data_IF_833262416337
#
_entry.id   IF_833262416337
#
_cell.length_a   1.000
_cell.length_b   1.000
_cell.length_c   1.000
_cell.angle_alpha   90.00
_cell.angle_beta   90.00
_cell.angle_gamma   90.00
#
_symmetry.space_group_name_H-M   'P 1'
#
loop_
_entity.id
_entity.type
_entity.pdbx_description
1 polymer ?
#
# COMPACT_ATOMS: atom_id res chain seq x y z
N UNK A 1 25.73 -10.00 0.72
CA UNK A 1 24.63 -11.11 0.63
C UNK A 1 23.38 -10.75 -0.23
N UNK A 2 23.80 -11.57 -1.42
CA UNK A 2 22.82 -12.22 -2.50
C UNK A 2 21.58 -12.06 -2.51
N UNK A 3 20.42 -11.72 -2.24
CA UNK A 3 19.51 -11.44 -2.08
C UNK A 3 18.17 -11.05 -1.07
N UNK A 4 18.59 -10.04 -0.63
CA UNK A 4 17.69 -8.87 -0.09
C UNK A 4 17.57 -7.69 -0.56
N UNK A 5 16.35 -7.07 -0.21
CA UNK A 5 15.94 -5.72 -0.66
C UNK A 5 16.50 -4.86 0.59
N UNK A 6 17.03 -3.80 0.17
CA UNK A 6 16.75 -2.42 1.08
C UNK A 6 16.14 -1.59 0.51
N UNK A 7 16.27 -0.44 1.59
CA UNK A 7 14.85 0.88 1.03
C UNK A 7 16.38 1.75 0.71
N UNK A 8 17.52 1.68 0.87
CA UNK A 8 18.60 2.47 -0.30
C UNK A 8 20.10 1.90 0.35
N UNK A 9 21.12 2.67 -0.65
CA UNK A 9 22.36 1.70 -0.79
C UNK A 9 23.31 2.28 0.26
N UNK A 10 23.03 3.33 0.95
CA UNK A 10 24.17 3.36 2.28
C UNK A 10 23.31 3.93 3.35
N UNK A 11 22.78 4.64 3.50
CA UNK A 11 22.06 5.11 4.77
C UNK A 11 21.17 3.88 5.42
N UNK A 12 20.33 3.51 4.47
CA UNK A 12 19.27 2.24 4.87
C UNK A 12 20.14 1.56 4.00
N UNK A 13 20.98 0.70 4.51
CA UNK A 13 21.85 -0.68 4.31
C UNK A 13 21.29 -1.64 5.01
N UNK A 14 19.98 -1.66 5.72
CA UNK A 14 19.51 -2.53 6.24
C UNK A 14 18.31 -3.39 6.03
N UNK A 15 17.51 -4.40 6.18
CA UNK A 15 16.78 -4.82 6.08
C UNK A 15 15.43 -3.86 6.86
N UNK A 16 14.17 -3.90 6.13
CA UNK A 16 12.99 -3.56 7.05
C UNK A 16 11.88 -4.25 6.05
N UNK A 17 10.63 -5.10 7.32
CA UNK A 17 9.66 -5.90 6.73
C UNK A 17 8.71 -4.47 5.48
N UNK A 18 8.67 -3.72 6.51
CA UNK A 18 7.34 -2.62 5.58
C UNK A 18 8.59 -2.41 4.35
N UNK A 19 9.46 -1.47 4.01
CA UNK A 19 10.47 -1.66 2.59
C UNK A 19 10.42 -2.51 1.77
N UNK A 20 10.41 -3.62 2.69
CA UNK A 20 10.37 -5.34 1.71
C UNK A 20 9.62 -5.53 1.32
N UNK A 21 8.13 -5.54 1.92
CA UNK A 21 7.24 -6.32 1.42
C UNK A 21 6.72 -5.37 0.38
N UNK A 22 6.67 -3.83 0.50
CA UNK A 22 5.58 -2.87 -0.68
C UNK A 22 7.28 -3.01 -2.08
N UNK A 23 8.29 -2.89 -1.75
CA UNK A 23 9.25 -2.76 -3.24
C UNK A 23 9.29 -4.73 -3.52
N UNK A 24 8.24 -5.99 -2.71
CA UNK A 24 8.24 -7.04 -3.52
C UNK A 24 6.96 -7.25 -4.36
N UNK A 25 5.61 -5.97 -3.24
CA UNK A 25 4.55 -6.06 -4.40
C UNK A 25 4.82 -5.64 -5.80
N UNK A 26 5.59 -4.17 -5.72
CA UNK A 26 6.07 -3.41 -7.12
C UNK A 26 6.50 -4.61 -7.53
N UNK A 27 7.73 -5.38 -7.74
CA UNK A 27 8.49 -6.58 -8.48
C UNK A 27 6.72 -7.85 -9.07
N UNK A 28 6.20 -8.13 -8.13
CA UNK A 28 5.33 -9.06 -8.11
C UNK A 28 4.29 -8.47 -9.43
N UNK A 29 4.03 -6.67 -9.23
CA UNK A 29 3.02 -6.63 -10.10
C UNK A 29 3.78 -6.12 -11.73
N UNK A 30 5.11 -6.34 -11.63
CA UNK A 30 6.29 -6.11 -12.83
C UNK A 30 6.66 -7.09 -13.44
N UNK A 31 6.21 -8.75 -13.01
CA UNK A 31 6.41 -9.50 -13.40
C UNK A 31 8.00 -10.27 -12.58
N UNK A 32 8.66 -9.92 -12.05
CA UNK A 32 9.48 -10.90 -11.26
C UNK A 32 9.62 -11.20 -10.19
N UNK A 33 8.81 -12.85 -10.70
CA UNK A 33 8.01 -14.14 -9.62
C UNK A 33 9.03 -14.47 -9.25
N UNK A 34 10.20 -15.07 -9.69
CA UNK A 34 11.30 -15.94 -9.25
C UNK A 34 12.21 -15.11 -8.17
N UNK A 35 12.31 -13.75 -8.61
CA UNK A 35 13.08 -13.19 -7.87
C UNK A 35 12.26 -12.59 -6.43
N UNK A 36 11.24 -12.47 -6.33
CA UNK A 36 9.91 -12.15 -5.36
C UNK A 36 9.75 -13.51 -4.58
N UNK A 37 10.05 -15.02 -5.15
CA UNK A 37 10.10 -15.96 -4.54
C UNK A 37 11.56 -16.36 -3.68
N UNK A 38 12.42 -15.48 -4.25
CA UNK A 38 13.96 -15.87 -3.59
C UNK A 38 14.17 -14.98 -1.96
N UNK A 39 13.35 -13.95 -2.41
CA UNK A 39 13.21 -13.01 -1.51
C UNK A 39 12.43 -12.82 -0.28
N UNK A 40 11.08 -13.59 -0.54
CA UNK A 40 10.58 -13.97 0.40
C UNK A 40 11.00 -15.24 0.98
N UNK A 41 11.16 -16.04 0.53
CA UNK A 41 11.69 -16.98 0.95
C UNK A 41 13.24 -17.24 2.22
N UNK A 42 13.77 -15.89 2.64
CA UNK A 42 14.29 -15.56 3.58
C UNK A 42 13.58 -14.96 4.23
N UNK A 43 12.20 -14.52 4.53
CA UNK A 43 11.45 -13.60 5.74
C UNK A 43 11.39 -14.76 6.65
N UNK A 44 10.92 -16.08 7.14
CA UNK A 44 10.52 -16.74 8.04
C UNK A 44 12.07 -16.93 8.84
N UNK A 45 13.41 -17.13 8.57
CA UNK A 45 14.60 -17.16 9.14
C UNK A 45 14.42 -15.70 9.96
N UNK A 46 13.56 -14.54 9.92
CA UNK A 46 13.92 -13.40 10.61
C UNK A 46 12.50 -13.08 11.25
N UNK A 47 12.03 -14.39 11.43
CA UNK A 47 10.50 -14.48 12.46
C UNK A 47 11.04 -14.94 13.87
N UNK A 48 11.17 -14.60 15.11
CA UNK A 48 11.42 -14.75 15.77
C UNK A 48 10.45 -16.10 16.62
N UNK A 49 10.51 -16.39 17.67
CA UNK A 49 10.37 -17.29 18.44
C UNK A 49 8.59 -17.03 18.77
N UNK A 50 8.33 -15.05 19.35
CA UNK A 50 7.05 -15.34 19.62
C UNK A 50 6.02 -15.24 18.23
N UNK A 51 6.53 -15.36 17.12
CA UNK A 51 5.97 -14.80 15.59
C UNK A 51 6.15 -13.40 15.48
N UNK A 52 6.98 -12.41 15.73
CA UNK A 52 7.09 -11.54 15.74
C UNK A 52 8.27 -11.49 14.55
N UNK A 53 7.81 -10.75 12.88
CA UNK A 53 8.78 -10.55 12.12
C UNK A 53 9.56 -9.09 12.25
N UNK A 54 10.30 -9.19 13.02
CA UNK A 54 11.21 -7.95 13.54
C UNK A 54 11.89 -7.41 12.73
N UNK A 55 11.71 -6.05 12.30
CA UNK A 55 12.56 -4.85 11.90
C UNK A 55 13.14 -4.65 12.97
N UNK A 56 11.76 -3.18 14.09
CA UNK A 56 12.77 -2.93 15.17
C UNK A 56 12.07 -2.69 16.21
N UNK A 57 12.04 -2.77 17.70
CA UNK A 57 10.92 -2.69 17.99
C UNK A 57 10.33 -1.63 18.33
N UNK A 58 8.77 -1.35 18.23
CA UNK A 58 8.11 -0.56 18.23
C UNK A 58 7.36 -0.39 16.80
N UNK A 59 7.84 -1.16 16.00
CA UNK A 59 7.14 -1.29 14.70
C UNK A 59 6.48 -2.35 14.00
N UNK A 60 4.69 -2.46 14.45
CA UNK A 60 4.04 -3.60 14.74
C UNK A 60 3.63 -3.64 13.56
N UNK A 61 3.18 -2.94 12.06
CA UNK A 61 2.88 -3.39 10.95
C UNK A 61 3.65 -4.31 9.93
N UNK A 62 4.84 -4.50 10.90
CA UNK A 62 5.63 -5.44 9.86
C UNK A 62 5.24 -7.19 9.70
N UNK A 63 4.35 -7.83 11.02
CA UNK A 63 3.53 -8.56 10.72
C UNK A 63 2.56 -8.80 9.66
N UNK A 64 1.77 -7.70 10.02
CA UNK A 64 0.17 -7.40 8.80
C UNK A 64 0.64 -7.47 7.18
N UNK A 65 2.09 -6.76 7.45
CA UNK A 65 2.89 -6.60 5.57
C UNK A 65 3.21 -7.85 5.63
N UNK A 66 3.63 -8.83 6.37
CA UNK A 66 4.31 -10.27 5.76
C UNK A 66 3.24 -11.04 5.43
N UNK A 67 2.30 -10.99 6.16
CA UNK A 67 1.15 -11.74 5.83
C UNK A 67 0.51 -11.10 5.09
N UNK A 68 0.14 -10.33 4.57
CA UNK A 68 -0.32 -9.40 3.31
C UNK A 68 0.49 -10.00 2.19
N UNK A 69 1.66 -9.60 1.95
CA UNK A 69 2.75 -10.22 1.22
C UNK A 69 2.75 -11.67 0.48
N UNK A 70 2.51 -12.19 1.27
CA UNK A 70 2.64 -13.95 1.36
C UNK A 70 1.23 -14.23 0.15
N UNK A 71 0.08 -13.85 1.39
CA UNK A 71 -1.38 -13.55 0.21
C UNK A 71 -0.75 -13.15 -1.40
N UNK A 72 -0.51 -12.05 -1.50
CA UNK A 72 -0.42 -11.24 -2.62
C UNK A 72 0.84 -12.25 -3.62
N UNK A 73 1.37 -12.61 -3.07
CA UNK A 73 2.60 -13.92 -3.79
C UNK A 73 1.37 -14.91 -4.54
N UNK A 74 0.86 -15.76 -3.72
CA UNK A 74 0.13 -16.43 -4.19
C UNK A 74 -1.39 -16.48 -4.94
N UNK A 75 -1.37 -15.15 -4.76
CA UNK A 75 -2.62 -14.58 -5.91
C UNK A 75 -2.55 -14.45 -7.11
N UNK A 76 -1.10 -13.72 -6.59
CA UNK A 76 -0.44 -12.72 -8.17
C UNK A 76 0.28 -13.95 -9.23
N UNK A 77 0.47 -15.19 -8.69
CA UNK A 77 1.43 -16.26 -9.44
C UNK A 77 0.60 -17.01 -9.58
N UNK A 78 -0.64 -17.37 -8.51
CA UNK A 78 -0.92 -18.81 -8.53
C UNK A 78 -0.47 -20.13 -7.98
N UNK A 79 1.20 -19.94 -7.36
CA UNK A 79 1.70 -20.81 -6.70
C UNK A 79 1.20 -21.43 -5.43
N UNK A 80 1.74 -22.39 -4.94
CA UNK A 80 1.68 -22.81 -4.02
C UNK A 80 2.47 -22.39 -3.06
N UNK A 81 2.50 -22.03 -1.96
CA UNK A 81 3.12 -21.00 -1.09
C UNK A 81 4.01 -22.31 -0.22
N UNK A 82 5.50 -22.27 0.15
CA UNK A 82 6.16 -23.73 0.96
C UNK A 82 5.26 -23.48 2.16
N UNK A 83 5.53 -24.84 2.95
CA UNK A 83 5.23 -24.89 3.97
C UNK A 83 5.50 -24.10 5.40
N UNK A 84 6.62 -23.39 5.33
CA UNK A 84 7.47 -22.52 6.07
C UNK A 84 7.08 -21.55 5.98
N UNK A 85 6.24 -20.81 4.99
CA UNK A 85 5.55 -19.38 4.44
C UNK A 85 4.13 -19.62 5.32
N UNK A 86 3.35 -20.47 4.99
CA UNK A 86 2.20 -20.99 5.98
C UNK A 86 2.83 -20.93 7.38
N UNK A 87 2.98 -21.75 7.85
CA UNK A 87 3.21 -21.30 9.38
C UNK A 87 3.81 -20.28 10.02
N UNK A 88 4.45 -19.48 9.12
CA UNK A 88 5.63 -18.72 9.38
C UNK A 88 4.19 -17.26 9.72
N UNK A 89 2.95 -17.46 8.42
CA UNK A 89 1.84 -16.61 8.29
C UNK A 89 0.85 -16.86 9.78
N UNK A 90 0.77 -18.20 10.08
CA UNK A 90 0.26 -18.56 11.11
C UNK A 90 0.27 -18.00 12.33
N UNK A 91 1.41 -18.26 12.87
CA UNK A 91 2.12 -17.46 14.03
C UNK A 91 2.07 -16.30 13.99
N UNK A 92 2.63 -15.51 12.62
CA UNK A 92 2.70 -14.15 12.88
C UNK A 92 1.22 -13.76 12.61
N UNK A 93 0.33 -14.14 12.48
CA UNK A 93 -1.28 -14.24 12.28
C UNK A 93 -1.62 -13.99 14.46
N UNK A 94 -1.14 -14.96 14.75
CA UNK A 94 -1.49 -15.02 16.66
C UNK A 94 -0.39 -14.19 17.10
N UNK A 95 0.25 -13.91 16.56
CA UNK A 95 1.46 -12.82 17.73
C UNK A 95 0.47 -11.30 17.34
N UNK A 96 -0.18 -11.06 16.29
CA UNK A 96 -0.87 -9.66 16.48
C UNK A 96 -1.87 -9.94 17.13
N UNK A 97 -3.17 -11.23 17.19
CA UNK A 97 -3.94 -11.07 18.30
C UNK A 97 -3.42 -11.04 20.03
N UNK A 98 -2.05 -11.78 20.19
CA UNK A 98 -1.85 -12.12 21.27
C UNK A 98 -1.49 -10.35 21.61
N UNK A 99 -0.61 -9.58 20.83
CA UNK A 99 -0.06 -8.22 20.91
C UNK A 99 -1.16 -7.00 21.05
N UNK A 100 -2.47 -7.11 21.02
CA UNK A 100 -3.27 -6.10 20.66
C UNK A 100 -3.39 -6.02 22.37
N UNK A 101 -4.10 -4.55 22.64
CA UNK A 101 -4.49 -4.17 23.87
C UNK A 101 -5.58 -4.82 24.44
N UNK A 102 -5.83 -4.94 25.89
CA UNK A 102 -6.75 -5.50 26.77
C UNK A 102 -7.97 -4.45 25.90
N UNK A 103 -9.24 -4.82 25.82
CA UNK A 103 -10.49 -4.00 25.66
C UNK A 103 -11.11 -3.83 26.31
N UNK A 104 -10.83 -2.36 26.65
CA UNK A 104 -11.63 -1.19 27.72
C UNK A 104 -12.14 -0.24 26.84
N UNK A 105 -12.40 0.79 27.91
CA UNK A 105 -13.34 1.72 27.40
C UNK A 105 -12.56 2.69 27.18
N UNK A 106 -10.94 2.56 26.53
CA UNK A 106 -9.90 3.83 26.13
C UNK A 106 -10.15 3.64 24.29
N UNK A 107 -9.88 4.94 24.12
CA UNK A 107 -10.07 4.94 22.21
C UNK A 107 -9.16 3.76 22.02
N UNK A 108 -8.00 3.17 23.10
CA UNK A 108 -7.23 1.92 22.02
C UNK A 108 -7.17 0.64 22.08
N UNK A 109 -8.87 0.68 22.93
CA UNK A 109 -8.77 -0.78 23.43
C UNK A 109 -9.26 -1.64 22.64
N UNK A 110 -8.42 -2.85 22.72
CA UNK A 110 -8.43 -3.76 21.49
C UNK A 110 -7.71 -3.59 20.54
N UNK A 111 -6.59 -2.29 20.13
CA UNK A 111 -6.02 -1.99 19.18
C UNK A 111 -4.67 -2.85 19.57
N UNK A 112 -3.38 -2.40 18.22
CA UNK A 112 -2.03 -2.40 18.44
C UNK A 112 -1.51 -1.60 19.84
N UNK A 113 -0.77 -2.23 20.73
CA UNK A 113 0.16 -1.08 21.24
C UNK A 113 0.54 0.23 21.37
N UNK A 114 1.18 0.94 21.91
CA UNK A 114 1.13 2.31 21.05
C UNK A 114 2.91 1.53 20.59
N UNK A 115 3.51 2.50 19.77
CA UNK A 115 4.87 2.18 19.19
C UNK A 115 4.80 3.47 17.90
N UNK A 116 6.35 3.02 17.14
CA UNK A 116 6.30 4.90 16.49
C UNK A 116 6.77 4.01 14.84
N UNK A 117 6.22 3.06 14.56
CA UNK A 117 6.12 2.09 13.37
C UNK A 117 6.62 2.85 12.29
N UNK A 118 6.07 3.59 11.18
CA UNK A 118 6.63 4.52 10.18
C UNK A 118 6.76 5.90 10.99
N UNK A 119 7.89 5.75 10.97
CA UNK A 119 8.94 7.10 11.88
C UNK A 119 7.78 8.54 11.62
N UNK A 120 8.45 8.20 10.13
CA UNK A 120 7.45 9.75 9.64
C UNK A 120 6.08 10.21 10.13
N UNK A 121 5.37 8.92 10.77
CA UNK A 121 4.17 8.94 11.09
C UNK A 121 4.06 9.99 12.47
N UNK A 122 5.11 10.03 12.67
CA UNK A 122 5.06 11.28 14.50
C UNK A 122 6.01 10.17 15.50
N UNK A 123 6.00 11.21 16.86
CA UNK A 123 5.89 10.47 17.59
C UNK A 123 5.47 9.12 18.58
N UNK A 124 5.40 8.18 19.20
CA UNK A 124 5.37 7.40 19.90
C UNK A 124 3.49 7.10 20.00
N UNK A 125 2.58 6.56 19.20
CA UNK A 125 1.64 6.28 19.42
C UNK A 125 0.58 5.12 19.14
N UNK A 126 -0.76 5.30 19.37
CA UNK A 126 -1.55 3.70 18.81
C UNK A 126 -1.86 4.37 17.61
N UNK A 127 -1.07 3.84 16.23
CA UNK A 127 -0.79 4.10 15.19
C UNK A 127 -2.16 3.31 14.02
N UNK A 128 -3.56 3.99 14.22
CA UNK A 128 -3.97 3.02 12.88
C UNK A 128 -3.56 2.59 11.62
N UNK A 129 -2.22 3.12 11.12
CA UNK A 129 -1.33 2.62 10.38
C UNK A 129 -1.02 1.18 10.69
N UNK A 130 -0.64 0.40 11.92
CA UNK A 130 -0.52 -0.81 12.35
C UNK A 130 -1.70 -1.40 12.17
N UNK A 131 -2.41 -1.20 13.17
CA UNK A 131 -4.21 -1.94 13.44
C UNK A 131 -4.59 -1.88 11.60
N UNK A 132 -4.40 -1.20 10.63
CA UNK A 132 -5.00 -1.35 9.37
C UNK A 132 -3.75 -2.21 8.48
N UNK A 133 -2.71 -2.54 8.76
CA UNK A 133 -1.67 -3.37 8.20
C UNK A 133 -2.39 -5.14 9.20
N UNK A 134 -2.28 -4.83 10.39
CA UNK A 134 -2.94 -6.17 11.47
C UNK A 134 -3.83 -6.96 11.00
N UNK A 135 -5.21 -6.12 10.47
CA UNK A 135 -6.40 -6.40 9.91
C UNK A 135 -6.43 -6.97 8.52
N UNK A 136 -5.06 -6.69 7.65
CA UNK A 136 -4.67 -6.91 6.03
C UNK A 136 -4.22 -8.43 6.67
N UNK A 137 -3.28 -8.14 7.25
CA UNK A 137 -2.39 -9.47 8.05
C UNK A 137 -3.25 -10.38 8.80
N UNK A 138 -4.40 -10.63 9.51
CA UNK A 138 -5.15 -11.24 9.77
C UNK A 138 -6.29 -12.16 8.71
N UNK A 139 -6.59 -11.14 7.56
CA UNK A 139 -7.23 -11.73 6.68
C UNK A 139 -6.65 -12.49 5.25
N UNK A 140 -5.66 -11.77 5.05
CA UNK A 140 -4.44 -12.66 4.53
C UNK A 140 -4.08 -13.73 4.91
N UNK A 141 -4.12 -14.27 5.95
CA UNK A 141 -4.12 -15.19 6.94
C UNK A 141 -5.05 -16.32 6.79
N UNK A 142 -5.96 -15.87 7.19
CA UNK A 142 -7.41 -16.41 6.58
C UNK A 142 -7.76 -16.86 5.17
N UNK A 143 -7.09 -16.24 4.04
CA UNK A 143 -6.89 -16.63 2.61
C UNK A 143 -6.17 -18.18 2.80
N UNK A 144 -4.98 -17.85 3.72
CA UNK A 144 -3.95 -18.60 3.86
C UNK A 144 -4.27 -19.83 3.86
N UNK A 145 -4.56 -20.12 5.25
CA UNK A 145 -5.47 -20.78 5.74
C UNK A 145 -6.46 -21.28 5.18
N UNK A 146 -7.89 -20.99 4.48
CA UNK A 146 -8.32 -21.73 3.60
C UNK A 146 -7.43 -22.51 2.31
N UNK A 147 -6.73 -21.99 1.33
CA UNK A 147 -5.82 -22.49 0.12
C UNK A 147 -5.40 -24.07 1.36
N UNK A 148 -4.58 -23.45 2.45
CA UNK A 148 -3.39 -24.62 2.91
C UNK A 148 -3.44 -25.63 4.35
N UNK A 149 -4.78 -25.38 4.79
CA UNK A 149 -4.81 -25.62 6.21
C UNK A 149 -6.47 -26.49 6.42
N UNK A 150 -6.87 -25.93 7.65
CA UNK A 150 -8.28 -26.28 8.04
C UNK A 150 -9.26 -24.99 7.58
N UNK A 151 -10.75 -25.35 7.64
CA UNK A 151 -12.01 -24.59 7.34
C UNK A 151 -12.08 -23.99 9.05
N UNK A 152 -11.51 -24.53 9.99
CA UNK A 152 -11.40 -24.31 11.12
C UNK A 152 -10.71 -23.06 11.30
N UNK A 153 -9.48 -23.45 11.21
CA UNK A 153 -8.33 -22.44 11.07
C UNK A 153 -8.39 -20.98 10.36
N UNK A 154 -9.33 -20.80 8.96
CA UNK A 154 -9.46 -19.90 8.61
C UNK A 154 -10.98 -19.13 9.14
N UNK A 155 -12.04 -19.91 9.65
CA UNK A 155 -12.90 -19.41 10.84
C UNK A 155 -12.40 -18.59 11.68
N UNK A 156 -11.58 -19.16 12.93
CA UNK A 156 -10.64 -18.62 13.96
C UNK A 156 -10.04 -17.03 13.69
N UNK A 157 -9.31 -17.15 12.43
CA UNK A 157 -8.47 -16.00 11.64
C UNK A 157 -9.82 -14.51 11.14
N UNK A 158 -10.55 -15.42 10.18
CA UNK A 158 -11.89 -14.57 9.82
C UNK A 158 -12.60 -13.63 11.44
N UNK A 159 -12.64 -14.28 12.61
CA UNK A 159 -13.13 -13.99 13.54
C UNK A 159 -12.28 -13.17 14.78
N UNK A 160 -10.97 -13.21 14.54
CA UNK A 160 -10.10 -12.50 14.86
C UNK A 160 -9.73 -10.63 14.07
N UNK A 161 -10.21 -11.31 12.75
CA UNK A 161 -9.84 -9.88 12.00
C UNK A 161 -11.14 -9.26 12.28
N UNK A 162 -12.23 -9.92 12.28
CA UNK A 162 -13.59 -8.99 12.58
C UNK A 162 -13.58 -8.38 13.80
N UNK A 163 -13.02 -9.09 14.97
CA UNK A 163 -12.71 -8.24 16.26
C UNK A 163 -12.08 -7.23 16.60
N UNK A 164 -11.18 -7.21 15.60
CA UNK A 164 -9.83 -6.10 15.40
C UNK A 164 -10.48 -5.00 14.95
N UNK A 165 -11.42 -5.39 13.57
CA UNK A 165 -12.28 -4.21 12.36
C UNK A 165 -12.68 -3.53 13.36
N UNK A 166 -13.90 -4.58 14.14
CA UNK A 166 -14.68 -3.59 15.25
C UNK A 166 -14.46 -2.69 16.10
N UNK A 167 -12.80 -2.97 16.61
CA UNK A 167 -12.22 -2.11 17.89
C UNK A 167 -11.74 -1.13 16.69
N UNK A 168 -11.30 -0.96 15.83
CA UNK A 168 -10.37 -0.46 15.15
C UNK A 168 -11.73 1.31 14.71
N UNK A 169 -12.67 0.38 14.14
CA UNK A 169 -13.71 1.56 13.79
C UNK A 169 -14.32 2.04 14.83
N UNK A 170 -14.31 1.42 15.72
CA UNK A 170 -14.69 2.20 17.05
C UNK A 170 -14.34 3.34 17.63
N UNK A 171 -13.11 3.00 17.37
CA UNK A 171 -11.74 3.77 17.82
C UNK A 171 -11.99 5.29 17.47
N UNK A 172 -12.13 5.02 16.08
CA UNK A 172 -12.57 6.22 14.92
C UNK A 172 -13.26 7.09 14.61
N UNK A 173 -14.42 5.79 15.21
CA UNK A 173 -15.92 6.96 15.54
C UNK A 173 -16.02 7.72 16.66
N UNK A 174 -15.26 7.37 17.88
CA UNK A 174 -15.65 7.66 19.22
C UNK A 174 -14.46 8.67 19.28
N UNK A 175 -13.38 8.99 18.15
CA UNK A 175 -12.70 10.60 18.23
C UNK A 175 -14.14 11.79 17.60
N UNK A 176 -13.76 12.87 18.93
CA UNK A 176 -14.77 13.85 18.89
C UNK A 176 -14.35 14.67 17.21
N UNK A 177 -15.12 15.02 16.39
CA UNK A 177 -15.75 15.67 15.18
C UNK A 177 -14.52 16.64 14.90
N UNK A 178 -14.14 17.73 16.10
CA UNK A 178 -13.43 18.81 16.16
C UNK A 178 -11.61 18.28 15.58
N UNK A 179 -11.43 17.23 16.38
CA UNK A 179 -10.21 16.72 15.74
C UNK A 179 -10.33 15.71 14.86
N UNK A 180 -11.15 15.12 14.47
CA UNK A 180 -10.78 14.14 13.16
C UNK A 180 -11.54 15.16 11.65
N UNK A 181 -12.01 16.11 11.86
CA UNK A 181 -12.59 16.81 10.64
C UNK A 181 -13.34 15.76 9.66
N UNK A 182 -13.95 15.07 10.62
CA UNK A 182 -14.36 13.95 9.20
C UNK A 182 -13.58 13.02 8.46
N UNK A 183 -12.38 13.38 8.63
CA UNK A 183 -11.16 12.26 8.33
C UNK A 183 -10.45 11.17 9.29
N UNK A 184 -9.71 10.49 8.90
CA UNK A 184 -9.03 9.45 9.70
C UNK A 184 -7.99 10.14 10.47
N UNK A 185 -7.45 10.03 11.80
CA UNK A 185 -6.25 10.76 11.69
C UNK A 185 -5.09 9.51 12.13
N UNK A 186 -4.02 10.41 12.22
CA UNK A 186 -2.89 9.28 12.66
C UNK A 186 -3.31 7.95 13.56
N UNK A 187 -4.04 8.80 14.72
CA UNK A 187 -4.23 7.55 16.22
C UNK A 187 -5.35 8.45 16.81
N UNK A 188 -5.82 8.20 17.95
CA UNK A 188 -7.09 7.85 18.32
C UNK A 188 -6.83 9.11 19.11
N UNK A 189 -5.79 9.91 19.69
CA UNK A 189 -5.11 10.78 20.56
C UNK A 189 -4.66 11.81 20.05
N UNK A 190 -4.45 11.76 18.49
CA UNK A 190 -4.24 12.92 17.90
C UNK A 190 -5.41 13.60 16.79
N UNK A 191 -5.40 15.19 16.95
CA UNK A 191 -6.05 15.78 15.98
C UNK A 191 -5.26 15.42 14.50
N UNK A 192 -5.40 15.74 13.17
CA UNK A 192 -5.79 16.06 11.76
C UNK A 192 -4.07 16.65 11.48
N UNK A 193 -3.44 15.95 11.27
CA UNK A 193 -1.53 16.54 11.10
C UNK A 193 -1.29 15.37 9.39
N UNK A 194 -0.18 15.74 9.25
CA UNK A 194 0.44 14.78 8.16
C UNK A 194 0.85 13.84 8.94
N UNK A 195 1.08 13.12 9.94
CA UNK A 195 0.43 11.67 9.84
C UNK A 195 -0.60 11.31 9.33
N UNK A 196 -1.43 11.71 9.39
CA UNK A 196 -2.69 11.31 8.61
C UNK A 196 -2.53 10.78 7.44
N UNK A 197 -1.66 10.72 6.55
CA UNK A 197 -1.45 10.33 5.48
C UNK A 197 -0.97 8.91 5.47
N UNK A 198 -0.75 8.30 6.92
CA UNK A 198 -0.82 7.10 6.84
C UNK A 198 -2.03 5.92 7.13
N UNK A 199 -3.00 6.69 7.47
CA UNK A 199 -4.48 5.91 7.70
C UNK A 199 -5.17 6.03 6.28
N UNK A 200 -4.30 6.55 4.96
CA UNK A 200 -5.00 6.25 3.33
C UNK A 200 -4.19 4.55 3.19
N UNK A 201 -3.63 4.20 4.10
CA UNK A 201 -3.32 2.67 3.59
C UNK A 201 -4.98 1.69 3.75
N UNK A 202 -5.83 2.57 4.65
CA UNK A 202 -7.25 1.56 4.31
C UNK A 202 -7.99 1.36 3.04
N UNK A 203 -7.42 2.71 2.38
CA UNK A 203 -8.08 2.73 0.40
C UNK A 203 -6.96 1.86 0.27
N UNK A 204 -5.72 2.55 -0.04
CA UNK A 204 -4.76 1.96 -1.07
C UNK A 204 -3.45 1.48 -0.32
N UNK A 205 -3.00 0.63 0.01
CA UNK A 205 -3.03 -0.72 -0.98
C UNK A 205 -3.72 -1.71 -0.36
N UNK A 206 -4.63 -1.11 0.42
CA UNK A 206 -5.25 -2.44 1.34
C UNK A 206 -6.72 -3.04 1.15
N UNK A 207 -7.43 -2.17 0.55
CA UNK A 207 -8.59 -1.72 0.03
C UNK A 207 -9.70 -2.43 1.36
N UNK A 208 -9.77 -2.11 2.48
CA UNK A 208 -10.35 -2.10 3.52
C UNK A 208 -11.76 -0.92 3.47
N UNK A 209 -11.46 0.06 3.19
CA UNK A 209 -12.26 0.29 2.85
C UNK A 209 -12.92 0.57 1.37
N UNK A 210 -14.16 0.75 1.17
CA UNK A 210 -14.56 0.77 -0.56
C UNK A 210 -14.42 2.08 -0.87
N UNK A 211 -14.69 2.30 -2.34
CA UNK A 211 -14.30 3.45 -3.33
C UNK A 211 -14.96 4.09 -2.95
N UNK A 212 -14.57 5.75 -2.73
CA UNK A 212 -15.96 7.10 -2.32
C UNK A 212 -15.93 6.90 -0.81
N UNK A 213 -15.42 6.43 -0.04
CA UNK A 213 -15.46 6.35 1.60
C UNK A 213 -15.36 7.72 1.60
N UNK A 214 -16.31 8.32 2.39
CA UNK A 214 -16.05 9.93 3.15
C UNK A 214 -15.16 10.32 3.90
N UNK A 215 -14.61 9.43 5.05
CA UNK A 215 -13.76 9.55 5.64
C UNK A 215 -12.05 9.84 4.80
N UNK A 216 -11.95 8.89 4.00
CA UNK A 216 -10.81 8.86 3.22
C UNK A 216 -10.99 10.33 2.61
N UNK A 217 -11.74 10.55 1.73
CA UNK A 217 -11.91 11.75 0.92
C UNK A 217 -11.24 12.81 1.58
N UNK A 218 -11.95 13.21 3.02
CA UNK A 218 -11.85 14.34 3.91
C UNK A 218 -10.20 14.03 4.59
N UNK A 219 -9.70 12.87 4.74
CA UNK A 219 -8.68 12.68 5.22
C UNK A 219 -7.45 13.32 4.23
N UNK A 220 -7.65 12.74 2.60
CA UNK A 220 -6.92 13.72 1.20
C UNK A 220 -7.43 15.06 1.22
N UNK A 221 -8.32 15.75 1.27
CA UNK A 221 -8.68 17.24 1.06
C UNK A 221 -7.81 17.91 2.35
N UNK A 222 -7.80 17.14 3.57
CA UNK A 222 -6.79 18.00 4.43
C UNK A 222 -5.52 18.15 4.65
N UNK A 223 -4.87 16.56 3.76
CA UNK A 223 -3.78 16.40 3.12
C UNK A 223 -3.37 17.62 2.68
N UNK A 224 -3.71 17.26 1.46
CA UNK A 224 -3.77 18.15 0.06
C UNK A 224 -4.06 20.38 0.51
N UNK A 225 -4.56 19.82 1.49
CA UNK A 225 -5.14 21.68 2.05
C UNK A 225 -3.77 22.34 2.75
N UNK A 226 -3.51 21.26 3.52
CA UNK A 226 -2.47 22.15 4.98
C UNK A 226 -1.22 21.14 5.16
N UNK A 227 -1.02 20.11 4.36
CA UNK A 227 0.39 19.67 4.37
C UNK A 227 1.36 19.23 2.91
N UNK A 228 0.58 20.40 2.12
CA UNK A 228 1.06 20.34 0.38
C UNK A 228 2.35 21.24 0.58
N UNK A 229 3.32 21.43 0.08
CA UNK A 229 4.46 22.43 -0.61
C UNK A 229 4.92 22.28 -1.91
N UNK A 230 4.77 22.86 -2.92
CA UNK A 230 4.98 22.97 -4.17
C UNK A 230 4.79 21.57 -5.21
N UNK A 231 3.16 21.13 -4.79
CA UNK A 231 2.40 20.66 -5.20
C UNK A 231 2.83 18.87 -4.63
N UNK A 232 3.37 18.72 -3.83
CA UNK A 232 3.96 17.38 -3.01
C UNK A 232 3.64 17.42 -1.96
N UNK A 233 3.32 16.29 -1.49
CA UNK A 233 3.08 16.32 0.34
C UNK A 233 4.09 16.59 0.92
N UNK A 234 4.08 17.34 1.97
CA UNK A 234 5.42 17.69 2.67
C UNK A 234 5.13 16.85 4.22
N UNK A 235 5.97 16.29 4.69
CA UNK A 235 5.99 15.89 5.78
C UNK A 235 6.99 16.74 6.79
N UNK A 236 6.10 17.50 7.90
CA UNK A 236 6.59 18.49 8.81
C UNK A 236 6.99 17.88 10.03
N UNK A 237 6.76 16.84 10.37
CA UNK A 237 7.67 16.35 11.46
C UNK A 237 8.54 15.19 11.42
N UNK A 238 8.70 14.04 11.64
CA UNK A 238 10.00 13.46 11.61
C UNK A 238 10.48 13.05 9.85
N UNK A 239 11.56 13.07 9.22
CA UNK A 239 11.78 12.86 8.22
C UNK A 239 11.33 14.20 7.38
N UNK A 240 11.50 15.15 7.58
CA UNK A 240 11.05 16.44 7.01
C UNK A 240 11.58 17.19 5.88
N UNK A 241 10.45 17.40 4.75
CA UNK A 241 10.23 17.47 3.24
C UNK A 241 9.43 16.98 2.41
N UNK A 242 9.42 17.60 1.34
CA UNK A 242 8.41 16.57 -0.07
C UNK A 242 8.89 14.96 0.15
N UNK A 243 7.63 14.49 0.57
CA UNK A 243 8.37 13.09 0.49
C UNK A 243 7.43 12.17 -1.05
N UNK A 244 8.09 11.67 -1.95
CA UNK A 244 7.50 11.43 -2.84
C UNK A 244 6.37 10.23 -3.41
N UNK A 245 7.06 9.10 -1.87
CA UNK A 245 6.18 7.78 -1.76
C UNK A 245 4.96 8.25 -1.39
N UNK A 246 4.87 9.28 -0.32
CA UNK A 246 3.71 9.88 0.32
C UNK A 246 2.96 10.05 -1.03
N UNK A 247 3.39 11.21 -1.67
CA UNK A 247 2.93 12.17 -2.07
C UNK A 247 2.47 11.04 -3.49
N UNK A 248 2.86 9.86 -4.07
CA UNK A 248 2.04 8.75 -4.57
C UNK A 248 1.32 7.72 -3.99
N UNK A 249 1.44 7.78 -2.46
CA UNK A 249 0.56 7.20 -1.75
C UNK A 249 -0.90 7.80 -1.53
N UNK A 250 -1.07 9.13 -1.57
CA UNK A 250 -1.92 10.04 -1.95
C UNK A 250 -2.43 9.66 -3.24
N UNK A 251 -1.48 9.98 -4.52
CA UNK A 251 -2.16 9.91 -5.91
C UNK A 251 -3.03 8.47 -6.09
N UNK A 252 -2.31 7.59 -5.77
CA UNK A 252 -2.90 6.22 -5.79
C UNK A 252 -4.65 6.31 -4.81
N UNK A 253 -4.64 6.93 -4.33
CA UNK A 253 -6.25 6.88 -3.05
C UNK A 253 -6.75 8.10 -3.87
N UNK A 254 -6.37 9.23 -4.44
CA UNK A 254 -6.87 9.83 -5.45
C UNK A 254 -7.31 8.56 -6.96
N UNK A 255 -6.60 8.01 -7.79
CA UNK A 255 -6.56 7.57 -8.48
C UNK A 255 -7.71 6.09 -8.39
N UNK A 256 -7.62 5.66 -7.36
CA UNK A 256 -8.55 4.67 -7.03
C UNK A 256 -10.17 5.03 -6.43
N UNK A 257 -10.37 6.51 -6.45
CA UNK A 257 -11.43 7.07 -5.91
C UNK A 257 -11.70 7.84 -7.28
N UNK A 258 -11.62 7.69 -8.77
CA UNK A 258 -11.63 8.51 -9.73
C UNK A 258 -11.88 10.07 -10.03
N UNK A 259 -10.57 10.70 -8.98
CA UNK A 259 -10.55 11.88 -8.38
C UNK A 259 -9.14 12.10 -9.38
N UNK A 260 -9.27 12.95 -10.38
CA UNK A 260 -8.64 13.36 -11.89
C UNK A 260 -7.17 14.24 -10.72
N UNK A 261 -7.01 14.36 -9.49
CA UNK A 261 -6.24 15.13 -9.16
C UNK A 261 -4.75 14.81 -8.97
N UNK A 262 -4.87 12.77 -8.85
CA UNK A 262 -4.06 12.38 -8.98
C UNK A 262 -3.18 12.46 -10.16
N UNK A 263 -3.50 13.08 -11.43
CA UNK A 263 -2.26 13.26 -12.27
C UNK A 263 -1.72 14.42 -12.38
N UNK A 264 -1.77 15.82 -11.73
CA UNK A 264 -1.23 16.67 -10.92
C UNK A 264 0.27 16.16 -10.10
N UNK A 265 -0.40 15.42 -9.29
CA UNK A 265 0.81 14.25 -8.65
C UNK A 265 1.52 13.40 -9.49
N UNK A 266 1.47 12.78 -9.93
CA UNK A 266 2.51 12.32 -10.85
C UNK A 266 3.06 12.86 -11.62
N UNK A 267 2.68 13.72 -12.17
CA UNK A 267 3.67 15.04 -12.69
C UNK A 267 4.74 15.78 -11.88
N UNK A 268 3.92 15.98 -10.66
CA UNK A 268 5.09 16.48 -9.49
C UNK A 268 6.04 15.95 -9.48
N UNK A 269 5.71 14.63 -8.85
CA UNK A 269 6.86 13.72 -8.30
C UNK A 269 7.59 13.22 -9.95
N UNK A 270 7.06 13.31 -11.37
CA UNK A 270 8.24 13.06 -12.20
C UNK A 270 9.12 14.25 -11.83
N UNK A 271 8.60 15.42 -12.06
CA UNK A 271 9.40 16.30 -12.33
C UNK A 271 10.68 16.99 -10.77
N UNK A 272 10.52 15.77 -9.49
CA UNK A 272 11.12 15.76 -8.56
C UNK A 272 12.29 14.70 -8.70
N UNK A 273 12.21 14.10 -9.40
CA UNK A 273 13.14 13.18 -9.95
C UNK A 273 14.05 13.79 -10.28
N UNK A 274 15.52 12.87 -9.80
CA UNK A 274 16.91 13.08 -10.31
C UNK A 274 16.94 12.62 -11.76
N UNK A 275 18.57 13.43 -12.46
CA UNK A 275 18.09 13.22 -13.92
C UNK A 275 18.01 11.51 -14.38
N UNK A 276 18.75 10.57 -13.06
CA UNK A 276 18.64 9.41 -13.49
C UNK A 276 17.54 8.27 -12.98
N UNK A 277 15.88 9.09 -12.97
CA UNK A 277 14.86 9.02 -12.47
C UNK A 277 14.90 8.06 -10.74
N UNK A 278 15.09 8.85 -10.38
CA UNK A 278 15.18 8.40 -8.73
C UNK A 278 14.95 9.46 -7.83
N UNK A 279 14.67 9.12 -6.37
CA UNK A 279 13.86 10.03 -5.09
C UNK A 279 14.72 9.73 -4.04
N UNK A 280 15.44 10.69 -3.44
CA UNK A 280 15.67 10.45 -2.22
C UNK A 280 14.08 10.33 -1.40
N UNK A 281 14.59 10.18 -0.18
CA UNK A 281 13.06 9.92 1.26
C UNK A 281 12.61 10.79 1.23
N UNK A 282 13.30 12.31 1.48
CA UNK A 282 12.66 13.54 1.51
C UNK A 282 13.27 14.04 1.02
N UNK A 283 12.77 15.46 0.10
CA UNK A 283 13.82 16.51 -1.14
C UNK A 283 13.57 17.67 0.09
N UNK A 284 14.22 18.52 0.25
CA UNK A 284 13.96 19.97 0.38
C UNK A 284 13.23 21.17 -0.46
N UNK A 285 11.98 21.53 -0.41
CA UNK A 285 11.36 22.27 -1.56
C UNK A 285 12.21 23.30 -2.03
N UNK A 286 13.08 24.39 -1.62
CA UNK A 286 13.66 25.10 -2.22
C UNK A 286 14.97 24.75 -2.84
N UNK A 287 15.73 23.57 -2.67
CA UNK A 287 16.87 23.34 -3.64
C UNK A 287 16.88 21.88 -4.01
N UNK A 288 15.93 21.35 -3.80
CA UNK A 288 15.30 20.04 -4.99
C UNK A 288 16.31 19.17 -4.87
N UNK A 289 16.91 19.05 -3.82
CA UNK A 289 17.90 18.21 -3.24
C UNK A 289 17.74 17.20 -2.52
N UNK A 290 18.27 15.93 -2.14
CA UNK A 290 17.77 15.05 -0.97
C UNK A 290 18.14 15.94 0.74
N UNK A 291 17.24 15.63 1.19
CA UNK A 291 17.05 15.94 3.04
C UNK A 291 17.45 14.92 3.72
N UNK A 292 16.94 13.98 3.18
CA UNK A 292 16.89 12.83 4.49
C UNK A 292 17.20 11.48 3.61
N UNK A 293 17.49 10.25 4.23
CA UNK A 293 17.60 8.93 3.86
C UNK A 293 18.65 8.81 2.10
N UNK A 294 18.71 7.98 1.63
CA UNK A 294 19.81 7.85 0.38
C UNK A 294 18.98 8.80 -0.65
N UNK A 295 19.51 9.00 -1.99
CA UNK A 295 19.20 9.82 -2.62
C UNK A 295 18.20 8.65 -3.56
N UNK A 296 18.68 7.47 -3.33
CA UNK A 296 17.74 6.30 -4.39
C UNK A 296 16.73 5.83 -3.10
N UNK A 297 15.65 5.85 -2.64
CA UNK A 297 15.17 5.85 -2.14
C UNK A 297 13.89 4.30 -2.68
N UNK A 298 14.30 3.33 -2.49
CA UNK A 298 13.48 1.81 -2.70
C UNK A 298 12.05 1.95 -2.38
N UNK A 299 11.45 2.36 -1.79
CA UNK A 299 10.08 2.31 -1.12
C UNK A 299 9.65 3.78 -2.55
N UNK A 300 9.79 4.56 -2.54
CA UNK A 300 10.01 5.78 -3.61
C UNK A 300 9.50 5.29 -4.90
N UNK A 301 10.81 4.19 -5.21
CA UNK A 301 10.68 3.71 -6.67
C UNK A 301 9.69 2.86 -6.84
N UNK A 302 9.42 1.81 -6.02
CA UNK A 302 8.12 0.77 -5.76
C UNK A 302 6.82 1.60 -5.78
N UNK A 303 6.44 2.34 -5.07
CA UNK A 303 5.07 3.30 -5.83
C UNK A 303 5.34 3.89 -6.70
N UNK A 304 6.23 4.69 -7.21
CA UNK A 304 6.34 5.20 -8.73
C UNK A 304 5.43 3.62 -9.93
N UNK A 305 6.38 2.97 -9.51
CA UNK A 305 6.45 1.39 -10.40
C UNK A 305 4.70 1.22 -10.31
N UNK A 306 4.29 1.45 -9.01
CA UNK A 306 2.42 0.87 -8.48
C UNK A 306 1.83 1.68 -9.04
N UNK A 307 1.87 2.80 -8.73
CA UNK A 307 0.92 3.78 -9.54
C UNK A 307 1.63 3.89 -11.43
N UNK A 308 2.37 4.09 -12.09
CA UNK A 308 2.28 3.91 -13.56
C UNK A 308 1.50 3.14 -13.41
N UNK A 309 1.80 1.55 -12.91
CA UNK A 309 0.81 0.05 -13.63
C UNK A 309 -0.51 0.36 -13.55
N UNK A 310 -1.25 0.82 -12.25
CA UNK A 310 -2.26 0.96 -11.66
C UNK A 310 -3.22 2.25 -12.71
N UNK A 311 -2.52 2.96 -13.54
CA UNK A 311 -2.96 4.02 -14.49
C UNK A 311 -3.73 3.13 -15.55
N UNK A 312 -2.82 1.94 -16.10
CA UNK A 312 -3.65 0.64 -17.20
C UNK A 312 -3.63 0.11 -16.28
N UNK A 313 -3.68 -0.42 -15.16
CA UNK A 313 -4.02 -2.19 -14.96
C UNK A 313 -3.96 -2.15 -13.46
N UNK A 314 -5.34 -2.07 -12.26
CA UNK A 314 -5.45 -2.26 -11.49
C UNK A 314 -6.71 -3.42 -10.84
N UNK A 315 -6.29 -3.88 -9.72
CA UNK A 315 -7.43 -4.88 -9.08
C UNK A 315 -8.40 -3.90 -8.30
N UNK A 316 -9.57 -4.41 -8.22
CA UNK A 316 -10.68 -3.87 -7.19
C UNK A 316 -11.47 -4.25 -6.50
N UNK A 317 -10.92 -5.97 -5.63
CA UNK A 317 -11.50 -6.55 -5.19
C UNK A 317 -11.42 -8.27 -6.10
N UNK A 318 -12.29 -8.71 -6.30
CA UNK A 318 -12.69 -9.64 -7.33
C UNK A 318 -12.41 -8.74 -8.77
N UNK A 319 -12.51 -7.53 -9.02
CA UNK A 319 -12.71 -6.80 -10.52
C UNK A 319 -11.43 -6.65 -10.78
N UNK A 320 -11.18 -6.81 -12.06
CA UNK A 320 -10.08 -5.27 -12.94
C UNK A 320 -10.46 -4.56 -13.37
N UNK A 321 -9.82 -3.39 -13.38
CA UNK A 321 -10.08 -2.30 -13.89
C UNK A 321 -9.19 -1.41 -14.61
N UNK A 322 -9.40 -1.11 -16.07
CA UNK A 322 -8.43 -1.06 -17.14
C UNK A 322 -8.51 0.21 -17.78
N UNK A 323 -7.31 1.05 -17.50
CA UNK A 323 -7.43 2.31 -18.27
C UNK A 323 -7.60 3.51 -17.67
N UNK A 324 -8.44 3.74 -15.97
CA UNK A 324 -8.79 4.63 -15.36
C UNK A 324 -7.57 5.41 -14.81
N UNK A 325 -6.58 5.53 -15.14
CA UNK A 325 -5.71 6.30 -14.99
C UNK A 325 -4.66 6.64 -16.46
N UNK A 326 -5.42 7.06 -17.33
CA UNK A 326 -4.83 7.52 -18.75
C UNK A 326 -5.23 9.18 -18.35
N UNK A 327 -3.77 9.51 -18.80
CA UNK A 327 -4.11 11.08 -18.75
C UNK A 327 -4.66 11.68 -19.80
N UNK A 328 -5.55 12.52 -20.04
CA UNK A 328 -6.31 13.34 -20.66
C UNK A 328 -4.82 13.82 -21.84
N UNK A 329 -3.80 14.12 -22.33
CA UNK A 329 -2.69 14.31 -22.58
C UNK A 329 -2.61 13.30 -23.93
N UNK A 330 -2.13 12.49 -23.26
CA UNK A 330 -1.74 10.67 -23.83
C UNK A 330 -3.15 10.38 -24.78
N UNK A 331 -4.64 10.72 -24.15
CA UNK A 331 -5.92 10.24 -24.85
C UNK A 331 -6.05 11.37 -26.31
N UNK A 332 -5.82 12.69 -25.78
CA UNK A 332 -5.44 13.80 -26.86
C UNK A 332 -4.52 13.81 -27.75
N UNK A 333 -3.53 12.92 -27.80
CA UNK A 333 -2.26 12.31 -28.96
C UNK A 333 -2.79 11.67 -30.14
N UNK A 334 -3.97 11.14 -29.65
CA UNK A 334 -4.20 10.01 -30.55
C UNK A 334 -3.36 8.84 -31.26
N UNK A 335 -1.92 8.71 -30.28
CA UNK A 335 -1.21 7.87 -30.77
C UNK A 335 -1.51 6.40 -29.84
N UNK A 336 -1.12 5.39 -30.27
CA UNK A 336 -1.48 3.63 -29.49
C UNK A 336 -0.48 3.94 -28.10
N UNK A 337 -1.48 3.82 -27.18
CA UNK A 337 -0.91 3.39 -25.68
C UNK A 337 -1.14 2.10 -25.96
N UNK A 338 -0.09 1.11 -25.03
CA UNK A 338 0.23 -0.06 -24.71
C UNK A 338 0.50 -0.34 -23.52
N UNK A 339 -0.09 -1.35 -22.75
CA UNK A 339 0.68 -2.03 -21.22
C UNK A 339 0.44 -3.28 -21.12
N UNK A 340 1.13 -4.13 -21.03
CA UNK A 340 1.42 -5.39 -20.83
C UNK A 340 2.88 -5.96 -21.48
N UNK A 341 2.96 -7.11 -21.03
CA UNK A 341 1.56 -8.25 -20.35
C UNK A 341 2.07 -7.88 -18.91
N UNK A 342 0.69 -7.62 -18.34
CA UNK A 342 0.17 -7.06 -16.79
C UNK A 342 0.50 -8.51 -15.67
N UNK A 343 1.22 -8.98 -15.18
CA UNK A 343 0.37 -9.69 -13.93
C UNK A 343 -0.66 -9.55 -13.04
N UNK A 344 -1.49 -10.14 -12.92
CA UNK A 344 -2.52 -9.84 -12.30
C UNK A 344 -3.07 -11.09 -11.55
N UNK A 345 -3.87 -11.01 -10.04
CA UNK A 345 -4.62 -12.48 -10.00
C UNK A 345 -5.18 -13.38 -10.74
N UNK A 346 -5.83 -12.60 -11.46
CA UNK A 346 -6.51 -13.26 -12.52
C UNK A 346 -5.69 -13.86 -13.98
N UNK A 347 -4.42 -13.32 -13.75
CA UNK A 347 -3.42 -13.93 -15.11
C UNK A 347 -3.34 -12.47 -15.53
N UNK A 348 -2.18 -12.93 -16.90
CA UNK A 348 -1.42 -11.84 -17.64
C UNK A 348 -2.63 -11.28 -18.58
N UNK A 349 -2.58 -9.79 -18.06
CA UNK A 349 -3.47 -9.17 -18.83
C UNK A 349 -2.32 -8.02 -20.40
N UNK A 350 -2.76 -7.77 -21.27
CA UNK A 350 -2.73 -6.76 -22.45
C UNK A 350 -3.67 -5.94 -22.68
N UNK A 351 -2.91 -4.61 -22.31
CA UNK A 351 -4.12 -3.89 -22.02
C UNK A 351 -3.05 -2.40 -23.62
N UNK A 352 -4.62 -2.58 -24.86
CA UNK A 352 -4.07 -1.39 -25.94
C UNK A 352 -5.23 -0.51 -26.32
N UNK A 353 -4.88 1.30 -26.18
CA UNK A 353 -5.54 1.77 -26.86
C UNK A 353 -5.17 2.43 -27.98
N UNK A 354 -5.95 2.21 -29.32
CA UNK A 354 -5.66 2.94 -29.85
C UNK A 354 -6.62 3.44 -31.33
N UNK A 355 -6.27 4.10 -32.23
CA UNK A 355 -7.41 5.21 -32.76
C UNK A 355 -7.80 4.37 -34.49
N UNK A 356 -8.92 3.93 -34.37
CA UNK A 356 -9.45 3.62 -35.76
C UNK A 356 -10.80 4.19 -36.06
N UNK A 357 -10.47 4.82 -37.83
CA UNK A 357 -11.43 6.16 -38.70
C UNK A 357 -11.93 6.97 -37.27
N UNK A 358 -10.65 7.84 -36.39
CA UNK A 358 -11.03 8.75 -35.68
C UNK A 358 -11.69 8.10 -34.43
N UNK A 359 -12.23 7.28 -33.90
CA UNK A 359 -12.61 6.72 -32.81
C UNK A 359 -11.53 5.43 -31.87
N UNK A 360 -11.62 5.76 -30.78
CA UNK A 360 -10.90 5.04 -29.71
C UNK A 360 -11.37 3.83 -29.50
N UNK A 361 -9.97 2.44 -29.88
CA UNK A 361 -10.62 1.27 -29.76
C UNK A 361 -9.52 0.54 -28.64
N UNK A 362 -10.30 -0.12 -27.90
CA UNK A 362 -9.57 -0.40 -26.59
C UNK A 362 -9.58 -1.90 -27.42
N UNK A 363 -8.12 -2.67 -26.91
CA UNK A 363 -8.17 -4.03 -27.22
C UNK A 363 -7.64 -4.65 -26.26
N UNK A 364 -8.09 -5.91 -25.39
CA UNK A 364 -7.60 -6.33 -24.00
C UNK A 364 -7.58 -7.74 -24.50
N UNK A 365 -5.83 -8.25 -24.48
CA UNK A 365 -5.71 -9.92 -24.59
C UNK A 365 -5.08 -10.39 -23.17
N UNK A 366 -5.63 -11.46 -22.62
CA UNK A 366 -5.55 -12.16 -21.80
C UNK A 366 -5.46 -13.50 -21.79
N UNK A 367 -4.43 -14.14 -20.52
CA UNK A 367 -4.67 -15.72 -20.47
C UNK A 367 -4.85 -15.60 -18.49
N UNK A 368 -6.19 -15.77 -18.78
CA UNK A 368 -6.74 -15.92 -17.26
C UNK A 368 -6.74 -17.23 -16.99
N UNK A 369 -6.38 -17.29 -15.46
CA UNK A 369 -6.20 -18.16 -14.54
C UNK A 369 -7.62 -18.74 -13.81
N UNK A 370 -8.35 -17.44 -13.67
CA UNK A 370 -9.57 -17.17 -13.28
C UNK A 370 -10.08 -16.20 -13.70
N UNK A 371 -11.24 -15.81 -14.43
CA UNK A 371 -12.00 -14.68 -15.49
C UNK A 371 -12.61 -13.39 -14.10
N UNK A 372 -12.12 -12.65 -14.32
CA UNK A 372 -12.50 -11.32 -13.27
C UNK A 372 -13.32 -10.91 -13.84
N UNK A 373 -14.61 -10.12 -13.22
CA UNK A 373 -15.37 -8.74 -14.16
C UNK A 373 -14.13 -7.25 -14.79
N UNK A 374 -14.17 -7.41 -15.87
CA UNK A 374 -13.53 -6.40 -16.22
C UNK A 374 -14.60 -4.83 -16.24
N UNK A 375 -13.80 -4.04 -15.56
CA UNK A 375 -14.63 -2.71 -16.35
C UNK A 375 -13.23 -2.30 -17.08
N UNK A 376 -13.95 -1.12 -17.94
CA UNK A 376 -12.49 -0.49 -18.95
C UNK A 376 -13.05 1.02 -18.65
N UNK A 377 -12.32 1.54 -17.95
CA UNK A 377 -12.29 3.51 -17.94
C UNK A 377 -12.07 4.24 -19.04
N UNK A 378 -11.12 3.59 -20.19
CA UNK A 378 -10.47 4.44 -21.05
C UNK A 378 -11.64 5.76 -21.52
N UNK A 379 -11.39 6.44 -21.22
CA UNK A 379 -11.97 7.78 -21.86
C UNK A 379 -13.19 8.67 -21.09
N UNK A 380 -12.99 8.76 -19.79
CA UNK A 380 -14.16 9.29 -18.49
C UNK A 380 -13.58 10.80 -19.02
N UNK A 381 -12.59 10.81 -19.41
CA UNK A 381 -12.14 12.65 -19.32
C UNK A 381 -12.16 12.93 -20.71
N UNK A 382 -13.28 12.87 -21.59
CA UNK A 382 -14.18 13.46 -22.91
C UNK A 382 -15.35 14.44 -22.46
#
# INVERSE_FOLDING_TARGET
SAGDVFPGPYTYRRFWFRDGCLMINALLSAGFRERCFRLLNGFPRRQDRSGYFKSQEGEWDSNGQVLWVFDRYARMTGDPLPGKWVDGALKGARWITEKRTPRDESLHGGLLPAGFSAEHLGPNDYYYWDDFWGLAGLQAAARIARRFRTKKEEQALLAEAADLEKSLFSSIDRIPERRRRGGIPASPYRRMDSGAVGSLVADYPLQILPPGNRAVARTVDFLMTRCFHEGGFFQDMIHSGVNAYLTLSIAQTLLRNDDPRYANLLETVADLASPTGQWPEAIHPRTRGGCMGDGQHGWAAAEWVQLVRNLFVREEGEKLILGSGLLPSWIGAKEEIAYGPAPTPFGNVDFRLFWRDGRPVVHIQALWRESPVCRVDAGRTV
#
